data_IF_108674343851
#
_entry.id   IF_108674343851
#
_cell.length_a   1.000
_cell.length_b   1.000
_cell.length_c   1.000
_cell.angle_alpha   90.00
_cell.angle_beta   90.00
_cell.angle_gamma   90.00
#
_symmetry.space_group_name_H-M   'P 1'
#
loop_
_entity.id
_entity.type
_entity.pdbx_description
1 polymer ?
#
# COMPACT_ATOMS: atom_id res chain seq x y z
N UNK A 1 -21.21 37.37 23.44
CA UNK A 1 -20.84 37.00 23.22
C UNK A 1 -19.80 36.35 22.43
N UNK A 2 -19.74 36.15 22.32
CA UNK A 2 -19.02 35.58 21.09
C UNK A 2 -18.93 35.42 20.53
N UNK A 3 -18.35 34.48 20.04
CA UNK A 3 -18.20 33.58 19.60
C UNK A 3 -17.23 33.13 18.81
N UNK A 4 -16.93 33.00 19.64
CA UNK A 4 -16.42 32.31 18.56
C UNK A 4 -16.31 31.79 18.42
N UNK A 5 -16.32 31.26 18.29
CA UNK A 5 -15.76 30.97 18.18
C UNK A 5 -15.19 31.00 17.35
N UNK A 6 -15.37 31.12 17.09
CA UNK A 6 -15.09 30.84 16.87
C UNK A 6 -14.71 29.53 15.93
N UNK A 7 -14.22 29.52 16.22
CA UNK A 7 -13.56 29.36 16.02
C UNK A 7 -14.01 28.48 15.25
N UNK A 8 -13.77 28.26 16.08
CA UNK A 8 -13.79 26.97 15.69
C UNK A 8 -13.73 27.06 14.18
N UNK A 9 -13.99 27.09 13.24
CA UNK A 9 -13.92 26.59 11.71
C UNK A 9 -12.73 26.91 10.87
N UNK A 10 -11.88 27.60 11.18
CA UNK A 10 -10.90 27.72 11.25
C UNK A 10 -9.84 26.76 11.25
N UNK A 11 -9.88 26.27 12.45
CA UNK A 11 -9.12 24.81 12.62
C UNK A 11 -9.84 23.86 12.10
N UNK A 12 -10.41 23.67 11.57
CA UNK A 12 -10.43 22.29 10.20
C UNK A 12 -9.85 22.69 9.23
N UNK A 13 -9.12 23.77 8.57
CA UNK A 13 -7.98 23.92 7.88
C UNK A 13 -6.95 24.14 7.94
N UNK A 14 -6.43 23.78 9.10
CA UNK A 14 -5.20 23.85 9.76
C UNK A 14 -4.92 22.15 9.56
N UNK A 15 -3.68 21.82 8.79
CA UNK A 15 -3.34 20.87 8.40
C UNK A 15 -2.59 19.93 9.35
N UNK A 16 -3.16 18.69 9.80
CA UNK A 16 -2.71 18.11 10.66
C UNK A 16 -1.11 18.14 10.86
N UNK A 17 -0.46 17.88 12.09
CA UNK A 17 0.87 18.03 12.13
C UNK A 17 1.71 16.43 12.59
N UNK A 18 0.29 15.65 12.03
CA UNK A 18 0.44 14.26 12.69
C UNK A 18 1.46 13.49 11.53
N UNK A 19 2.07 12.62 11.04
CA UNK A 19 2.75 11.68 10.11
C UNK A 19 2.29 11.30 9.61
N UNK A 20 1.86 10.91 7.89
CA UNK A 20 1.17 10.74 7.00
C UNK A 20 1.10 10.54 5.76
N UNK A 21 0.98 9.51 5.56
CA UNK A 21 1.28 9.06 4.03
C UNK A 21 0.51 8.45 3.25
N UNK A 22 0.58 8.81 1.63
CA UNK A 22 -0.41 8.01 1.28
C UNK A 22 0.01 7.80 -0.79
N UNK A 23 0.87 6.65 -0.71
CA UNK A 23 1.75 7.11 -1.96
C UNK A 23 0.54 5.49 -3.15
N UNK A 24 0.96 5.82 -4.14
CA UNK A 24 0.10 5.24 -5.19
C UNK A 24 1.16 4.46 -6.19
N UNK A 25 0.85 3.71 -6.65
CA UNK A 25 1.67 3.28 -7.82
C UNK A 25 2.26 3.40 -8.98
N UNK A 26 3.08 3.83 -9.59
CA UNK A 26 3.23 3.83 -10.71
C UNK A 26 3.16 3.35 -11.90
N UNK A 27 1.88 3.82 -12.94
CA UNK A 27 1.56 2.60 -13.93
C UNK A 27 2.57 2.45 -15.25
N UNK A 28 3.21 3.45 -15.10
CA UNK A 28 4.79 3.27 -16.36
C UNK A 28 5.50 2.52 -15.72
N UNK A 29 6.33 1.66 -14.73
CA UNK A 29 6.96 0.80 -14.00
C UNK A 29 6.19 -0.52 -14.36
N UNK A 30 6.67 -1.14 -15.46
CA UNK A 30 6.49 -2.34 -16.50
C UNK A 30 7.38 -3.12 -15.26
N UNK A 31 6.11 -4.40 -14.81
CA UNK A 31 6.95 -5.57 -14.01
C UNK A 31 7.36 -5.43 -13.20
N UNK A 32 6.88 -4.58 -11.86
CA UNK A 32 7.78 -3.78 -11.15
C UNK A 32 6.31 -2.72 -10.34
N UNK A 33 5.93 -3.17 -8.85
CA UNK A 33 5.50 -2.43 -8.13
C UNK A 33 6.29 -1.26 -7.98
N UNK A 34 5.94 0.28 -7.70
CA UNK A 34 6.68 1.34 -7.79
C UNK A 34 6.00 1.97 -7.08
N UNK A 35 6.03 2.88 -5.84
CA UNK A 35 5.20 3.47 -5.01
C UNK A 35 6.18 5.40 -5.63
N UNK A 36 5.03 6.36 -5.80
CA UNK A 36 5.05 6.91 -6.17
C UNK A 36 4.44 8.58 -4.88
N UNK A 37 4.95 9.49 -5.11
CA UNK A 37 4.38 10.68 -4.22
C UNK A 37 3.56 11.52 -4.99
N UNK A 38 4.04 11.97 -5.61
CA UNK A 38 4.03 12.82 -6.86
C UNK A 38 2.92 12.88 -8.04
N UNK A 39 1.37 11.92 -7.19
CA UNK A 39 0.61 12.48 -8.27
C UNK A 39 -1.16 13.18 -7.09
N UNK A 40 -1.46 13.27 -7.71
CA UNK A 40 -2.73 14.16 -7.57
C UNK A 40 -3.21 13.55 -6.48
N UNK A 41 -3.40 12.42 -6.15
CA UNK A 41 -4.33 12.11 -5.02
C UNK A 41 -3.19 11.01 -4.07
N UNK A 42 -1.70 11.38 -4.95
CA UNK A 42 -1.13 10.67 -3.36
C UNK A 42 -0.61 12.47 -2.32
N UNK A 43 -0.35 11.69 -1.17
CA UNK A 43 -0.03 12.28 -0.10
C UNK A 43 1.47 12.31 0.67
N UNK A 44 2.37 12.94 1.19
CA UNK A 44 3.37 12.90 1.78
C UNK A 44 3.37 13.58 2.42
N UNK A 45 3.39 13.96 4.31
CA UNK A 45 3.73 15.28 4.92
C UNK A 45 4.21 14.72 6.30
N UNK A 46 4.85 15.86 7.07
CA UNK A 46 5.22 16.11 8.66
C UNK A 46 6.01 14.92 8.84
N UNK A 47 6.89 14.90 7.65
CA UNK A 47 8.24 14.45 8.07
C UNK A 47 8.12 13.17 7.32
N UNK A 48 7.10 11.99 6.98
CA UNK A 48 7.28 10.57 6.50
C UNK A 48 8.08 11.38 4.49
N UNK A 49 9.17 10.36 4.69
CA UNK A 49 9.81 9.98 3.22
C UNK A 49 9.97 8.80 2.40
N UNK A 50 9.58 9.33 1.35
CA UNK A 50 9.42 7.44 0.59
C UNK A 50 11.14 7.65 -0.41
N UNK A 51 11.60 6.46 0.56
CA UNK A 51 12.93 6.28 0.02
C UNK A 51 13.50 4.71 -0.40
N UNK A 52 13.83 4.67 -1.77
CA UNK A 52 14.25 3.41 -2.25
C UNK A 52 12.91 2.18 -1.83
N UNK A 53 11.77 3.03 -2.19
CA UNK A 53 10.81 2.15 -2.65
C UNK A 53 9.74 1.84 -1.25
N UNK A 54 10.20 2.68 0.13
CA UNK A 54 9.71 2.57 1.36
C UNK A 54 9.11 3.60 2.19
N UNK A 55 8.57 3.65 3.23
CA UNK A 55 8.11 4.77 3.64
C UNK A 55 9.01 4.49 4.90
N UNK A 56 9.78 6.19 5.06
CA UNK A 56 10.38 6.03 6.60
C UNK A 56 10.03 7.01 7.54
N UNK A 57 9.87 6.01 8.87
CA UNK A 57 8.88 6.98 9.82
C UNK A 57 9.29 7.91 10.57
N UNK A 58 8.82 9.06 10.65
CA UNK A 58 9.63 10.24 10.96
C UNK A 58 9.95 10.30 12.97
N UNK A 59 9.11 9.37 13.34
CA UNK A 59 8.89 9.99 14.84
C UNK A 59 8.28 8.23 15.40
N UNK A 60 8.50 8.18 16.64
CA UNK A 60 7.95 6.99 17.40
C UNK A 60 6.71 7.52 17.71
N UNK A 61 5.68 6.03 17.58
CA UNK A 61 4.36 6.20 18.05
C UNK A 61 3.61 4.94 17.60
N UNK A 62 2.39 4.69 17.44
CA UNK A 62 1.32 3.84 17.04
C UNK A 62 1.14 4.37 15.50
N UNK A 63 0.83 3.66 14.60
CA UNK A 63 0.48 3.97 13.20
C UNK A 63 -0.19 3.13 12.59
N UNK A 64 -1.45 3.60 11.71
CA UNK A 64 -2.15 2.34 10.76
C UNK A 64 -1.56 2.42 9.58
N UNK A 65 -1.22 1.33 9.77
CA UNK A 65 -0.17 0.59 8.26
C UNK A 65 -1.25 0.09 6.96
N UNK A 66 -1.47 0.72 6.11
CA UNK A 66 -2.71 0.11 4.73
C UNK A 66 -2.14 0.04 3.58
N UNK A 67 -2.33 -1.23 2.82
CA UNK A 67 -1.75 -1.24 1.38
C UNK A 67 -3.11 -2.01 0.65
N UNK A 68 -3.60 -1.83 -0.45
CA UNK A 68 -4.13 -2.75 -1.41
C UNK A 68 -3.64 -2.79 -2.87
N UNK A 69 -3.59 -3.74 -3.37
CA UNK A 69 -3.26 -3.96 -4.60
C UNK A 69 -4.30 -4.95 -5.69
N UNK A 70 -4.52 -4.66 -6.60
CA UNK A 70 -5.40 -5.53 -7.38
C UNK A 70 -4.42 -6.20 -8.42
N UNK A 71 -4.81 -7.31 -8.53
CA UNK A 71 -4.06 -8.52 -9.27
C UNK A 71 -5.38 -8.70 -10.69
N UNK A 72 -4.95 -8.91 -11.98
CA UNK A 72 -5.90 -9.36 -12.98
C UNK A 72 -4.85 -10.33 -14.04
N UNK A 73 -5.98 -11.02 -14.42
CA UNK A 73 -5.07 -12.38 -14.92
C UNK A 73 -6.00 -12.48 -16.37
N UNK A 74 -5.88 -13.32 -17.43
CA UNK A 74 -6.67 -13.76 -18.47
C UNK A 74 -6.48 -15.18 -18.34
N UNK A 75 -7.52 -16.15 -18.11
CA UNK A 75 -7.58 -17.25 -17.95
C UNK A 75 -6.48 -17.76 -16.86
N UNK A 76 -6.55 -19.03 -16.28
CA UNK A 76 -5.73 -19.74 -15.82
C UNK A 76 -4.59 -20.93 -15.90
N UNK A 77 -3.61 -20.50 -16.23
CA UNK A 77 -2.49 -21.48 -16.71
C UNK A 77 -1.84 -22.75 -15.88
N UNK A 78 -2.15 -22.61 -14.81
CA UNK A 78 -2.06 -23.62 -13.55
C UNK A 78 -2.63 -23.27 -12.32
N UNK A 79 -3.06 -24.08 -11.32
CA UNK A 79 -3.79 -24.17 -10.10
C UNK A 79 -2.95 -23.73 -9.38
N UNK A 80 -1.89 -23.49 -9.51
CA UNK A 80 -0.99 -23.04 -8.53
C UNK A 80 -0.24 -21.59 -8.61
N UNK A 81 -1.15 -20.51 -8.97
CA UNK A 81 -0.68 -19.58 -9.15
C UNK A 81 -1.26 -19.02 -7.91
N UNK A 82 -0.36 -18.16 -7.03
CA UNK A 82 -0.78 -17.69 -6.12
C UNK A 82 -0.18 -16.40 -5.99
N UNK A 83 -0.56 -15.35 -5.35
CA UNK A 83 -0.49 -13.79 -5.43
C UNK A 83 -0.85 -13.62 -4.03
N UNK A 84 0.26 -12.94 -3.37
CA UNK A 84 0.60 -12.50 -2.34
C UNK A 84 1.12 -10.98 -1.80
N UNK A 85 0.91 -10.52 -1.34
CA UNK A 85 1.25 -9.21 -0.79
C UNK A 85 1.58 -8.98 0.68
N UNK A 86 2.63 -8.22 0.90
CA UNK A 86 3.11 -8.45 1.89
C UNK A 86 3.46 -6.99 2.29
N UNK A 87 3.34 -6.27 4.07
CA UNK A 87 3.85 -5.26 4.21
C UNK A 87 4.57 -5.69 5.66
N UNK A 88 6.11 -5.26 5.25
CA UNK A 88 7.51 -5.42 6.28
C UNK A 88 7.25 -4.04 6.71
N UNK A 89 8.80 -4.87 8.02
CA UNK A 89 9.40 -3.16 8.59
C UNK A 89 10.65 -3.60 8.56
N UNK A 90 11.55 -2.90 8.49
CA UNK A 90 12.92 -3.16 8.72
C UNK A 90 13.19 -1.80 9.78
N UNK A 91 13.29 -2.58 11.08
CA UNK A 91 13.75 -1.49 12.27
C UNK A 91 15.32 -0.88 12.60
N UNK A 92 15.12 0.29 12.68
CA UNK A 92 16.43 0.61 12.73
C UNK A 92 17.56 0.07 13.67
N UNK A 93 17.35 -0.60 14.63
CA UNK A 93 17.49 -1.36 15.95
C UNK A 93 18.01 -2.96 15.07
N UNK A 94 17.64 -3.31 14.38
CA UNK A 94 17.81 -5.02 14.35
C UNK A 94 18.39 -4.64 12.72
N UNK A 95 17.93 -4.16 11.30
CA UNK A 95 18.19 -4.12 10.57
C UNK A 95 17.31 -5.32 9.85
N UNK A 96 16.38 -6.23 10.06
CA UNK A 96 15.99 -7.31 9.57
C UNK A 96 14.64 -7.21 9.25
N UNK A 97 14.42 -7.76 8.15
CA UNK A 97 12.54 -7.33 7.59
C UNK A 97 11.87 -8.41 7.82
N UNK A 98 11.18 -7.78 8.41
CA UNK A 98 10.29 -8.35 9.81
C UNK A 98 8.62 -8.62 8.73
N UNK A 99 7.99 -9.24 8.43
CA UNK A 99 6.14 -8.94 8.00
C UNK A 99 5.56 -8.72 8.80
N UNK A 100 4.87 -7.65 8.95
CA UNK A 100 3.58 -7.14 10.01
C UNK A 100 2.39 -7.55 9.16
N UNK A 101 2.29 -7.88 7.93
CA UNK A 101 0.63 -8.11 7.33
C UNK A 101 0.98 -8.92 6.30
N UNK A 102 0.11 -9.96 5.94
CA UNK A 102 0.37 -10.88 4.59
C UNK A 102 -0.58 -10.94 4.40
N UNK A 103 -0.96 -11.64 2.88
CA UNK A 103 -2.53 -12.25 2.78
C UNK A 103 -2.19 -13.23 1.74
N UNK A 104 -2.40 -14.24 0.91
CA UNK A 104 -2.58 -14.97 -0.22
C UNK A 104 -3.65 -15.48 -0.63
N UNK A 105 -3.48 -15.21 -1.92
CA UNK A 105 -4.82 -15.50 -2.67
C UNK A 105 -4.47 -16.54 -3.85
N UNK A 106 -5.64 -17.35 -4.11
CA UNK A 106 -5.10 -18.98 -5.18
C UNK A 106 -6.48 -18.78 -6.04
N UNK A 107 -6.80 -17.35 -7.64
CA UNK A 107 -7.45 -17.27 -8.09
C UNK A 107 -7.72 -18.41 -8.86
N UNK A 108 -6.82 -19.44 -9.43
CA UNK A 108 -6.83 -20.52 -10.61
C UNK A 108 -7.45 -21.90 -9.54
N UNK A 109 -8.84 -22.22 -9.83
CA UNK A 109 -9.42 -23.26 -9.33
C UNK A 109 -9.13 -24.82 -9.69
N UNK A 110 -8.76 -24.57 -11.11
CA UNK A 110 -8.19 -25.33 -12.04
C UNK A 110 -7.72 -25.09 -13.14
N UNK A 111 -6.90 -25.10 -14.41
CA UNK A 111 -6.58 -24.94 -15.59
C UNK A 111 -7.55 -24.75 -16.44
N UNK A 112 -7.33 -24.18 -17.54
CA UNK A 112 -7.92 -23.26 -18.54
C UNK A 112 -7.75 -24.68 -19.41
N UNK A 113 -8.87 -25.68 -19.88
CA UNK A 113 -8.57 -26.37 -20.66
C UNK A 113 -7.98 -25.67 -22.24
N UNK A 114 -7.12 -26.55 -22.96
CA UNK A 114 -6.73 -26.48 -24.47
C UNK A 114 -8.27 -25.97 -25.21
N UNK A 115 -8.06 -24.69 -25.94
CA UNK A 115 -8.89 -24.48 -26.54
C UNK A 115 -10.19 -23.54 -25.93
N UNK A 116 -10.19 -23.57 -24.70
CA UNK A 116 -10.76 -23.01 -23.92
C UNK A 116 -10.93 -21.50 -24.17
N UNK A 117 -12.01 -20.58 -24.04
CA UNK A 117 -12.06 -19.38 -23.52
C UNK A 117 -11.50 -18.90 -21.81
N UNK A 118 -10.20 -18.12 -22.87
CA UNK A 118 -9.82 -17.36 -21.52
C UNK A 118 -10.76 -16.64 -20.47
N UNK A 119 -11.13 -16.63 -19.38
CA UNK A 119 -11.72 -15.90 -18.83
C UNK A 119 -11.28 -14.90 -17.99
N UNK A 120 -10.98 -13.29 -18.28
CA UNK A 120 -10.57 -12.62 -16.38
C UNK A 120 -10.72 -12.89 -15.57
N UNK A 121 -9.92 -12.75 -14.63
CA UNK A 121 -10.06 -12.42 -13.30
C UNK A 121 -9.34 -11.45 -12.54
N UNK A 122 -10.20 -10.69 -11.24
CA UNK A 122 -9.66 -9.96 -10.86
C UNK A 122 -9.35 -10.25 -9.53
N UNK A 123 -8.29 -10.27 -8.50
CA UNK A 123 -8.63 -10.48 -7.04
C UNK A 123 -7.68 -9.22 -6.29
N UNK A 124 -8.41 -8.37 -5.74
CA UNK A 124 -7.71 -7.55 -4.01
C UNK A 124 -7.40 -7.79 -3.00
N UNK A 125 -6.35 -7.61 -3.00
CA UNK A 125 -5.78 -7.62 -1.61
C UNK A 125 -5.47 -6.23 -1.23
N UNK A 126 -6.41 -6.61 0.53
CA UNK A 126 -6.23 -4.83 1.28
C UNK A 126 -5.62 -5.80 2.50
N UNK A 127 -5.03 -5.20 2.82
CA UNK A 127 -3.85 -4.84 4.43
C UNK A 127 -4.09 -4.10 5.18
N UNK A 128 -4.72 -4.20 6.55
CA UNK A 128 -4.12 -3.03 7.23
C UNK A 128 -4.39 -3.09 8.93
N UNK A 129 -3.60 -2.91 9.51
CA UNK A 129 -3.53 -3.02 10.99
C UNK A 129 -2.52 -1.27 11.81
N UNK A 130 -2.77 -2.06 12.75
CA UNK A 130 -1.87 -1.12 13.96
C UNK A 130 -0.86 -1.09 14.94
N UNK A 131 0.33 -0.34 14.46
CA UNK A 131 1.28 -1.31 14.93
C UNK A 131 2.26 0.00 16.09
N UNK A 132 2.99 -0.54 16.51
CA UNK A 132 3.69 0.58 17.61
C UNK A 132 5.44 0.46 16.87
N UNK A 133 5.59 2.22 15.92
CA UNK A 133 7.10 1.89 15.09
C UNK A 133 7.92 2.74 15.61
N UNK A 134 9.13 3.09 15.69
CA UNK A 134 10.13 3.85 15.62
C UNK A 134 10.37 4.80 14.82
N UNK A 135 11.17 5.85 14.90
CA UNK A 135 11.74 6.91 14.48
C UNK A 135 12.96 6.25 13.31
N UNK A 136 12.65 6.31 11.80
CA UNK A 136 13.98 5.65 11.24
C UNK A 136 13.38 4.02 10.60
N UNK A 137 12.52 3.53 11.15
CA UNK A 137 11.73 1.95 10.85
C UNK A 137 11.48 2.81 9.24
N UNK A 138 11.51 1.47 8.54
CA UNK A 138 11.23 1.63 7.22
C UNK A 138 10.06 0.74 6.59
N UNK A 139 9.20 0.49 6.29
CA UNK A 139 7.93 0.00 5.80
C UNK A 139 7.65 -0.06 3.79
N UNK A 140 7.84 -1.24 4.16
CA UNK A 140 7.46 -1.93 2.56
C UNK A 140 6.55 -2.76 2.05
N UNK A 141 5.64 -2.21 1.06
CA UNK A 141 4.27 -2.95 0.80
C UNK A 141 5.06 -3.93 -0.72
N UNK A 142 4.99 -4.92 -0.54
CA UNK A 142 5.20 -5.79 -1.78
C UNK A 142 4.75 -6.74 -2.49
N UNK A 143 4.85 -7.48 -3.50
CA UNK A 143 4.00 -8.81 -3.86
C UNK A 143 4.82 -9.58 -5.08
N UNK A 144 4.82 -10.59 -4.78
CA UNK A 144 5.36 -11.70 -5.31
C UNK A 144 5.09 -11.72 -6.83
N UNK A 145 3.89 -11.31 -7.23
CA UNK A 145 3.50 -11.31 -8.84
C UNK A 145 3.14 -9.86 -9.81
N UNK A 146 4.51 -8.88 -10.09
CA UNK A 146 3.98 -7.86 -10.64
C UNK A 146 3.44 -7.75 -12.21
N UNK A 147 3.74 -9.27 -12.52
CA UNK A 147 3.25 -9.63 -14.00
C UNK A 147 1.66 -9.78 -14.00
N UNK A 148 1.10 -9.71 -13.04
CA UNK A 148 -0.28 -9.42 -12.72
C UNK A 148 -1.05 -8.71 -12.00
N UNK A 149 -0.25 -7.69 -11.93
CA UNK A 149 -0.64 -6.20 -11.01
C UNK A 149 -1.40 -5.35 -12.43
N UNK A 150 -2.41 -4.63 -11.54
CA UNK A 150 -3.27 -4.61 -12.42
C UNK A 150 -3.19 -2.59 -12.21
N UNK A 151 -2.75 -1.77 -13.12
CA UNK A 151 -2.92 -0.23 -12.96
C UNK A 151 -3.81 -0.17 -13.76
N UNK A 152 -4.80 -0.08 -14.34
CA UNK A 152 -5.78 -0.22 -15.12
C UNK A 152 -6.54 1.43 -14.50
N UNK A 153 -6.90 1.15 -13.23
CA UNK A 153 -7.84 1.94 -12.83
C UNK A 153 -6.90 2.96 -11.80
N UNK A 154 -6.29 4.63 -11.11
CA UNK A 154 -5.98 4.80 -10.31
C UNK A 154 -6.74 4.68 -9.10
N UNK A 155 -6.60 4.63 -8.22
CA UNK A 155 -6.95 4.31 -6.80
C UNK A 155 -7.18 2.39 -6.22
N UNK A 156 -6.13 1.97 -7.40
CA UNK A 156 -7.02 0.52 -6.61
C UNK A 156 -5.56 -0.24 -6.29
N UNK A 157 -4.30 0.99 -6.32
CA UNK A 157 -3.03 0.37 -5.74
C UNK A 157 -2.42 1.54 -4.81
N UNK A 158 -2.38 1.14 -3.90
CA UNK A 158 -1.61 1.93 -2.78
C UNK A 158 -1.28 1.46 -1.67
N UNK A 159 -0.42 2.71 -1.05
CA UNK A 159 -0.21 1.82 0.47
C UNK A 159 0.61 3.35 1.45
N UNK A 160 -0.13 3.59 2.40
CA UNK A 160 -0.06 4.34 3.04
C UNK A 160 0.49 3.91 4.79
N UNK A 161 0.21 4.81 5.51
CA UNK A 161 0.66 5.17 6.72
C UNK A 161 0.21 6.26 7.58
N UNK A 162 -0.52 6.40 8.47
CA UNK A 162 -1.35 7.79 9.46
C UNK A 162 -1.29 7.49 11.04
N UNK A 163 -0.14 8.30 11.60
CA UNK A 163 0.08 8.36 12.58
C UNK A 163 -1.43 8.42 13.77
N UNK A 164 -1.68 7.99 14.50
CA UNK A 164 -2.65 7.53 15.43
C UNK A 164 -2.29 8.90 16.55
#
# INVERSE_FOLDING_TARGET
MHHHHHHVRSSSRTPSDKPVAHVVANPQAEGQLQWLNRRANALLANGVELRDNQLVVPSEGLYLIYSQVLFKGQGCPSTHVLLTHTISRIAVSYQTKVNLLSAIKSPCQRETPEGAEAKPWYEPIYLGGVFQLEKGDRLSAEINRPDYLDFAESGQVYFGIIAL
#
